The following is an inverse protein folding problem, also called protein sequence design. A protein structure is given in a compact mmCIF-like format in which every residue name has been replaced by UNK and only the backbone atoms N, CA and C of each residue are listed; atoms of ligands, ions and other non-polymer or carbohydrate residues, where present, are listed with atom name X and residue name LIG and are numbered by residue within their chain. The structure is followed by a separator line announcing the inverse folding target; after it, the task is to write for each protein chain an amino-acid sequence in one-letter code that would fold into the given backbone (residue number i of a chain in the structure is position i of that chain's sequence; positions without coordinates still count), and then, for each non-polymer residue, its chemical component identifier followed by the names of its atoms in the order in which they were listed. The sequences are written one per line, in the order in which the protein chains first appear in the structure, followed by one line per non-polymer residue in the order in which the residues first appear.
data_IF_357575761867
#
_entry.id   IF_357575761867
#
_cell.length_a   1.000
_cell.length_b   1.000
_cell.length_c   1.000
_cell.angle_alpha   90.00
_cell.angle_beta   90.00
_cell.angle_gamma   90.00
#
_symmetry.space_group_name_H-M   'P 1'
#
loop_
_entity.id
_entity.type
_entity.pdbx_description
1 polymer ?
#
# COMPACT_ATOMS: atom_id res chain seq x y z
N UNK A 1 -0.74 -8.36 -4.02
CA UNK A 1 -2.11 -8.02 -4.81
C UNK A 1 -1.71 -8.74 -6.47
N UNK A 2 -2.24 -8.65 -6.97
CA UNK A 2 -1.97 -8.88 -8.50
C UNK A 2 -3.32 -8.40 -9.48
N UNK A 3 -3.02 -8.12 -10.27
CA UNK A 3 -4.03 -7.28 -11.72
C UNK A 3 -4.97 -8.65 -11.87
N UNK A 4 -5.77 -8.52 -12.69
CA UNK A 4 -6.54 -9.27 -13.01
C UNK A 4 -5.89 -9.94 -14.54
N UNK A 5 -5.18 -9.13 -14.87
CA UNK A 5 -4.93 -9.49 -16.31
C UNK A 5 -3.19 -9.85 -16.06
N UNK A 6 -2.69 -9.97 -14.78
CA UNK A 6 -1.69 -10.87 -14.43
C UNK A 6 -0.07 -9.99 -15.06
N UNK A 7 -0.82 -8.37 -15.26
CA UNK A 7 0.47 -7.87 -15.94
C UNK A 7 1.03 -6.99 -14.79
N UNK A 8 0.35 -6.50 -13.64
CA UNK A 8 0.82 -5.68 -12.89
C UNK A 8 0.63 -6.35 -11.20
N UNK A 9 1.33 -6.40 -10.61
CA UNK A 9 1.41 -6.15 -8.79
C UNK A 9 2.18 -5.87 -7.68
N UNK A 10 1.78 -5.78 -6.61
CA UNK A 10 2.05 -5.27 -5.73
C UNK A 10 2.88 -6.17 -4.71
N UNK A 11 4.57 -5.89 -4.72
CA UNK A 11 5.46 -6.45 -3.98
C UNK A 11 5.81 -5.80 -2.31
N UNK A 12 5.62 -6.21 -1.13
CA UNK A 12 6.66 -5.58 0.35
C UNK A 12 7.59 -6.43 0.04
N UNK A 13 8.81 -5.88 -0.12
CA UNK A 13 10.08 -6.40 -0.03
C UNK A 13 10.40 -6.57 1.83
N UNK A 14 11.14 -7.46 1.54
CA UNK A 14 12.06 -7.71 3.06
C UNK A 14 12.90 -6.49 3.84
N UNK A 15 13.16 -5.59 3.20
CA UNK A 15 13.83 -4.27 3.96
C UNK A 15 12.56 -3.13 3.68
N UNK A 16 11.28 -3.72 3.92
CA UNK A 16 10.18 -2.76 4.17
C UNK A 16 10.02 -1.54 3.12
N UNK A 17 10.20 -1.87 1.59
CA UNK A 17 9.80 -1.53 0.38
C UNK A 17 8.92 -1.79 -0.10
N UNK A 18 7.84 -0.98 -0.46
CA UNK A 18 6.53 -1.44 -0.97
C UNK A 18 6.70 -0.97 -2.71
N UNK A 19 6.89 -2.09 -3.33
CA UNK A 19 6.92 -1.74 -5.21
C UNK A 19 5.85 -2.26 -5.55
N UNK A 20 5.67 -1.53 -6.63
CA UNK A 20 4.73 -1.96 -8.27
C UNK A 20 5.63 -2.23 -8.96
N UNK A 21 5.52 -3.92 -9.17
CA UNK A 21 6.07 -4.36 -10.42
C UNK A 21 4.95 -4.25 -11.64
N UNK A 22 5.76 -4.20 -12.72
CA UNK A 22 4.79 -4.38 -14.44
C UNK A 22 5.80 -5.25 -14.80
N UNK A 23 5.43 -6.54 -15.39
CA UNK A 23 6.36 -7.52 -15.67
C UNK A 23 6.90 -7.49 -14.78
N UNK A 24 9.03 -7.57 -15.04
CA UNK A 24 10.11 -7.50 -14.60
C UNK A 24 10.23 -6.26 -14.00
N UNK A 25 10.25 -5.30 -14.19
CA UNK A 25 10.07 -3.63 -14.06
C UNK A 25 9.34 -3.42 -13.03
N UNK A 26 9.87 -2.59 -12.15
CA UNK A 26 9.39 -1.84 -10.66
C UNK A 26 9.15 -0.53 -11.42
N UNK A 27 7.99 -0.10 -11.40
CA UNK A 27 7.40 1.20 -12.20
C UNK A 27 7.47 2.05 -11.08
N UNK A 28 7.03 1.69 -9.79
CA UNK A 28 6.87 2.89 -8.34
C UNK A 28 7.42 2.44 -7.17
N UNK A 29 7.65 2.74 -6.49
CA UNK A 29 8.17 2.45 -5.37
C UNK A 29 7.83 3.57 -3.77
N UNK A 30 7.70 3.49 -2.95
CA UNK A 30 7.49 4.28 -1.52
C UNK A 30 8.93 4.72 -0.97
N UNK A 31 10.04 3.74 -1.90
CA UNK A 31 11.41 4.82 -0.97
C UNK A 31 11.46 3.90 -0.06
N UNK A 32 11.63 3.31 0.77
CA UNK A 32 11.70 2.89 2.37
C UNK A 32 12.20 1.77 2.44
N UNK A 33 13.14 0.96 1.66
CA UNK A 33 14.54 0.86 2.41
C UNK A 33 15.26 0.96 3.16
N UNK A 34 15.09 -0.05 4.08
CA UNK A 34 16.16 0.14 5.24
C UNK A 34 15.45 0.84 6.13
N UNK A 35 14.57 1.59 6.18
CA UNK A 35 13.58 2.67 6.92
C UNK A 35 12.91 1.60 8.34
N UNK A 36 13.08 0.00 8.15
CA UNK A 36 12.34 -0.46 9.44
C UNK A 36 12.43 -2.20 9.00
N UNK A 37 12.04 -2.91 10.14
CA UNK A 37 12.32 -4.47 9.87
C UNK A 37 10.80 -4.90 9.96
N UNK A 38 10.72 -6.23 9.33
CA UNK A 38 9.64 -6.99 9.06
C UNK A 38 8.03 -6.06 9.29
N UNK A 39 8.22 -5.57 8.07
CA UNK A 39 7.06 -5.03 7.39
C UNK A 39 5.72 -5.50 7.31
N UNK A 40 4.53 -4.50 7.60
CA UNK A 40 3.39 -5.22 6.75
C UNK A 40 2.38 -4.28 6.49
N UNK A 41 1.93 -3.95 5.27
CA UNK A 41 1.15 -2.91 4.76
C UNK A 41 -0.09 -3.53 5.34
N UNK A 42 -0.99 -2.34 5.74
CA UNK A 42 -2.63 -2.16 6.36
C UNK A 42 -3.05 -1.15 6.19
N UNK A 43 -4.16 -1.58 5.36
CA UNK A 43 -5.52 -0.42 5.07
C UNK A 43 -6.18 -0.30 6.59
N UNK A 44 -6.57 0.83 6.70
CA UNK A 44 -7.03 1.32 8.42
C UNK A 44 -8.37 1.53 8.11
N UNK A 45 -9.18 1.46 8.97
CA UNK A 45 -10.72 1.65 9.07
C UNK A 45 -11.10 3.34 8.71
N UNK A 46 -9.69 4.38 8.61
CA UNK A 46 -10.47 5.97 8.10
C UNK A 46 -10.19 5.53 6.94
N UNK A 47 -9.73 4.62 6.34
CA UNK A 47 -9.38 4.57 4.43
C UNK A 47 -7.41 5.17 4.36
N UNK A 48 -7.04 5.02 5.23
CA UNK A 48 -5.43 5.18 5.15
C UNK A 48 -4.83 3.67 4.86
N UNK A 49 -3.89 3.67 3.83
CA UNK A 49 -2.89 2.42 3.69
C UNK A 49 -1.60 2.98 4.27
N UNK A 50 -1.30 2.31 5.38
CA UNK A 50 0.32 2.59 5.84
C UNK A 50 0.88 1.30 6.12
N UNK A 51 2.17 1.53 5.45
CA UNK A 51 3.25 0.88 5.77
C UNK A 51 3.78 0.89 7.49
N UNK A 52 3.70 -0.55 8.11
CA UNK A 52 4.20 -0.21 9.39
C UNK A 52 5.39 -1.16 9.69
N UNK A 53 6.47 -1.03 10.22
CA UNK A 53 7.16 -1.58 10.85
C UNK A 53 6.72 -2.24 12.11
N UNK A 54 8.02 -3.19 12.70
CA UNK A 54 7.94 -4.00 14.02
C UNK A 54 7.26 -2.84 14.77
N UNK A 55 6.93 -2.89 15.78
CA UNK A 55 5.90 -1.76 17.35
C UNK A 55 5.49 -1.19 16.15
N UNK A 56 4.68 -1.47 15.54
CA UNK A 56 3.78 -0.13 14.88
C UNK A 56 4.20 0.90 14.56
N UNK A 57 5.89 0.72 14.05
CA UNK A 57 6.31 2.55 13.64
C UNK A 57 5.53 2.65 12.57
N UNK A 58 5.30 4.00 12.11
CA UNK A 58 5.33 3.86 10.83
C UNK A 58 5.90 4.56 9.85
N UNK A 59 6.08 3.28 8.70
CA UNK A 59 6.96 3.86 8.02
C UNK A 59 6.68 4.51 6.52
N UNK A 60 5.15 4.87 6.24
CA UNK A 60 5.13 5.29 5.02
C UNK A 60 3.11 4.90 5.07
N UNK A 61 3.06 6.20 4.99
CA UNK A 61 1.36 6.60 4.57
C UNK A 61 0.82 6.98 3.31
N UNK A 62 -0.98 6.59 2.74
CA UNK A 62 -1.16 7.61 1.40
C UNK A 62 -1.70 8.69 1.98
N UNK A 63 -1.64 8.73 3.03
CA UNK A 63 -2.32 9.92 3.95
C UNK A 63 -3.74 10.73 3.25
N UNK A 64 -4.60 8.91 3.09
CA UNK A 64 -5.86 9.38 2.77
C UNK A 64 -6.88 9.21 3.43
N UNK A 65 -6.57 9.26 5.07
CA UNK A 65 -7.05 9.57 6.74
C UNK A 65 -7.99 10.30 6.60
N UNK A 66 -9.30 9.67 6.69
CA UNK A 66 -10.60 11.43 7.24
C UNK A 66 -10.20 11.53 8.45
N UNK A 67 -10.56 12.70 8.69
CA UNK A 67 -10.45 13.47 9.95
C UNK A 67 -11.87 14.02 10.67
N UNK A 68 -12.73 13.51 10.26
CA UNK A 68 -13.43 13.40 10.89
C UNK A 68 -13.86 12.46 12.82
N UNK A 69 -14.44 13.04 13.26
CA UNK A 69 -14.74 12.54 14.78
C UNK A 69 -15.20 10.88 13.95
N UNK A 70 -14.90 9.76 14.85
CA UNK A 70 -15.44 8.73 14.29
C UNK A 70 -15.60 8.45 12.84
N UNK A 71 -14.48 8.41 12.30
CA UNK A 71 -14.74 8.61 10.64
C UNK A 71 -14.13 6.88 10.00
N UNK A 72 -15.38 6.07 9.25
CA UNK A 72 -14.69 4.73 8.93
C UNK A 72 -15.39 5.22 7.55
N UNK A 73 -14.34 5.14 6.42
CA UNK A 73 -14.20 4.60 5.28
C UNK A 73 -14.25 2.86 4.89
N UNK A 74 -15.53 2.72 4.42
CA UNK A 74 -15.51 1.41 3.68
C UNK A 74 -13.91 1.63 2.55
N UNK A 75 -13.37 1.12 2.71
CA UNK A 75 -12.10 1.24 1.64
C UNK A 75 -11.65 -0.06 1.32
N UNK A 76 -11.38 -0.42 -0.12
CA UNK A 76 -10.77 -1.45 -0.68
C UNK A 76 -9.67 -1.09 -1.74
N UNK A 77 -8.62 -1.80 -2.02
CA UNK A 77 -7.60 -1.82 -2.58
C UNK A 77 -7.51 -2.20 -3.53
N UNK A 78 -6.85 -2.15 -5.11
CA UNK A 78 -6.93 -2.53 -6.52
C UNK A 78 -6.34 -2.49 -7.18
N UNK A 79 -5.25 -3.81 -7.29
CA UNK A 79 -4.25 -3.46 -8.71
C UNK A 79 -4.96 -3.39 -9.85
N UNK A 80 -5.23 -2.11 -10.71
CA UNK A 80 -6.08 -2.64 -11.67
C UNK A 80 -5.32 -3.00 -13.11
N UNK A 81 -6.01 -2.96 -13.96
CA UNK A 81 -5.23 -3.46 -15.16
C UNK A 81 -4.52 -2.50 -16.30
N UNK A 82 -4.85 -1.59 -15.93
CA UNK A 82 -3.86 -0.23 -16.54
C UNK A 82 -2.47 0.41 -15.98
N UNK A 83 -2.32 -1.15 -14.77
CA UNK A 83 -1.38 -0.51 -13.80
C UNK A 83 -1.20 0.41 -12.60
N UNK A 84 -2.59 1.02 -12.39
CA UNK A 84 -3.08 1.67 -11.46
C UNK A 84 -2.90 0.88 -9.90
N UNK A 85 -2.26 1.62 -8.93
CA UNK A 85 -3.03 1.35 -7.55
C UNK A 85 -4.05 2.06 -6.92
N UNK A 86 -5.45 1.47 -6.01
CA UNK A 86 -6.10 2.64 -6.31
C UNK A 86 -6.75 2.32 -5.22
N UNK A 87 -6.87 3.10 -3.83
CA UNK A 87 -8.21 3.26 -3.33
C UNK A 87 -9.34 3.41 -3.42
N UNK A 88 -10.61 2.42 -3.35
CA UNK A 88 -11.87 2.93 -3.86
C UNK A 88 -12.65 2.84 -2.65
N UNK A 89 -13.48 4.23 -2.32
CA UNK A 89 -14.28 4.06 -1.34
C UNK A 89 -15.60 3.41 -1.74
N UNK A 90 -16.32 2.50 -0.79
CA UNK A 90 -17.96 1.94 -1.02
C UNK A 90 -18.49 2.25 -0.20
#
# INVERSE_FOLDING_TARGET
LISSNNKAYLYLSIDCNLLIYVGEKILWSTNTSGKGINCILRLQEDGNLVLYSYNWKVVWSSDTYCTSYKCYKDTYLIMQNDCNLVLYIG
#
